data_IF_791312825293
#
_entry.id   IF_791312825293
#
_cell.length_a   1.000
_cell.length_b   1.000
_cell.length_c   1.000
_cell.angle_alpha   90.00
_cell.angle_beta   90.00
_cell.angle_gamma   90.00
#
_symmetry.space_group_name_H-M   'P 1'
#
loop_
_entity.id
_entity.type
_entity.pdbx_description
1 polymer ?
#
# COMPACT_ATOMS: atom_id res chain seq x y z
N UNK A 1 13.69 65.94 40.01
CA UNK A 1 12.47 64.35 39.91
C UNK A 1 11.92 64.06 39.30
N UNK A 2 10.88 64.68 38.59
CA UNK A 2 10.15 63.97 36.97
C UNK A 2 10.92 63.89 35.85
N UNK A 3 12.56 65.34 35.96
CA UNK A 3 13.37 65.21 34.92
C UNK A 3 13.97 64.01 34.69
N UNK A 4 14.56 63.66 35.63
CA UNK A 4 15.75 62.63 36.46
C UNK A 4 14.42 61.34 36.43
N UNK A 5 13.73 61.42 36.81
CA UNK A 5 12.49 59.68 36.43
C UNK A 5 12.22 59.41 34.81
N UNK A 6 12.11 60.64 33.78
CA UNK A 6 11.71 60.79 32.55
C UNK A 6 13.18 60.37 32.13
N UNK A 7 14.28 60.76 32.13
CA UNK A 7 15.71 60.34 31.75
C UNK A 7 15.78 58.60 32.05
N UNK A 8 15.75 58.41 33.27
CA UNK A 8 15.85 57.11 33.67
C UNK A 8 15.18 56.17 32.75
N UNK A 9 13.51 56.60 32.55
CA UNK A 9 12.37 55.81 31.53
C UNK A 9 12.88 55.55 30.15
N UNK A 10 13.38 57.26 29.53
CA UNK A 10 14.44 56.88 28.36
C UNK A 10 15.26 55.75 28.09
N UNK A 11 16.32 55.80 28.98
CA UNK A 11 17.56 55.09 28.85
C UNK A 11 16.96 53.63 29.41
N UNK A 12 15.66 53.14 29.95
CA UNK A 12 15.12 52.11 30.11
C UNK A 12 14.78 51.66 28.50
N UNK A 13 13.97 52.09 27.57
CA UNK A 13 13.29 52.31 27.07
C UNK A 13 14.70 51.76 25.37
N UNK A 14 15.90 52.77 25.56
CA UNK A 14 16.52 52.90 24.52
C UNK A 14 17.34 51.69 24.69
N UNK A 15 17.21 50.87 26.01
CA UNK A 15 17.71 49.61 26.87
C UNK A 15 16.92 48.39 25.85
N UNK A 16 16.14 48.64 26.16
CA UNK A 16 15.11 47.65 25.18
C UNK A 16 14.66 47.39 23.88
N UNK A 17 14.70 48.48 23.11
CA UNK A 17 14.32 48.04 21.51
C UNK A 17 15.75 47.66 20.91
N UNK A 18 17.16 47.31 21.23
CA UNK A 18 17.76 46.70 20.76
C UNK A 18 17.50 45.10 20.95
N UNK A 19 17.06 44.72 22.38
CA UNK A 19 16.82 43.60 22.69
C UNK A 19 15.52 43.33 21.75
N UNK A 20 14.24 43.69 21.72
CA UNK A 20 13.19 43.50 20.53
C UNK A 20 13.68 43.61 19.37
N UNK A 21 14.13 44.40 19.04
CA UNK A 21 15.01 44.31 17.14
C UNK A 21 16.12 42.73 17.20
N UNK A 22 16.94 42.45 18.19
CA UNK A 22 17.42 41.26 17.94
C UNK A 22 16.38 39.82 17.96
N UNK A 23 15.19 39.66 19.28
CA UNK A 23 14.29 39.00 19.48
C UNK A 23 13.93 38.61 17.63
N UNK A 24 13.01 39.92 17.30
CA UNK A 24 12.53 40.12 15.75
C UNK A 24 12.99 39.28 15.00
N UNK A 25 14.57 39.52 14.68
CA UNK A 25 15.86 39.12 13.94
C UNK A 25 15.54 37.19 14.11
N UNK A 26 15.49 36.98 15.47
CA UNK A 26 15.56 35.86 15.32
C UNK A 26 14.73 35.04 15.41
N UNK A 27 13.45 35.82 15.30
CA UNK A 27 12.07 35.25 15.27
C UNK A 27 11.76 34.97 13.34
N UNK A 28 12.34 36.15 12.98
CA UNK A 28 12.49 36.15 11.29
C UNK A 28 13.13 35.15 10.60
N UNK A 29 14.72 34.85 11.27
CA UNK A 29 15.40 33.72 11.13
C UNK A 29 15.14 32.07 11.19
N UNK A 30 13.85 32.41 12.40
CA UNK A 30 13.99 30.71 12.54
C UNK A 30 12.22 30.59 11.76
N UNK A 31 11.23 31.25 11.44
CA UNK A 31 10.10 31.55 9.99
C UNK A 31 10.83 31.35 8.91
N UNK A 32 11.92 31.70 8.70
CA UNK A 32 12.78 31.45 7.21
C UNK A 32 13.54 30.24 7.25
N UNK A 33 13.88 29.86 8.45
CA UNK A 33 14.29 28.51 8.70
C UNK A 33 13.22 26.93 8.65
N UNK A 34 12.28 27.20 9.32
CA UNK A 34 10.98 26.57 9.14
C UNK A 34 10.34 26.54 7.40
N UNK A 35 10.45 27.57 6.74
CA UNK A 35 10.12 27.52 5.55
C UNK A 35 10.73 26.91 4.74
N UNK A 36 12.28 26.77 5.03
CA UNK A 36 13.25 26.19 3.93
C UNK A 36 13.00 24.50 4.03
N UNK A 37 12.51 24.31 5.40
CA UNK A 37 12.41 22.89 6.68
C UNK A 37 11.43 22.37 5.49
N UNK A 38 10.40 22.86 5.46
CA UNK A 38 9.19 22.65 4.82
C UNK A 38 9.08 22.04 3.60
N UNK A 39 9.89 23.27 2.62
CA UNK A 39 9.95 23.02 1.18
C UNK A 39 11.14 21.79 0.77
N UNK A 40 12.45 21.65 1.69
CA UNK A 40 12.99 20.33 1.57
C UNK A 40 12.18 19.45 2.20
N UNK A 41 11.38 19.23 2.97
CA UNK A 41 10.51 17.86 3.35
C UNK A 41 9.83 17.24 2.27
N UNK A 42 8.99 18.68 1.70
CA UNK A 42 8.26 18.14 0.28
C UNK A 42 8.87 17.47 -0.62
N UNK A 43 9.96 18.55 -0.65
CA UNK A 43 10.72 17.60 -1.95
C UNK A 43 11.10 16.65 -2.00
N UNK A 44 11.79 16.22 -0.60
CA UNK A 44 12.32 14.34 -0.22
C UNK A 44 10.55 13.43 -0.18
N UNK A 45 9.73 13.90 0.13
CA UNK A 45 8.69 12.91 -0.12
C UNK A 45 8.34 12.88 -1.04
N UNK A 46 7.77 14.01 -2.01
CA UNK A 46 8.03 13.83 -3.56
C UNK A 46 8.65 12.91 -3.84
N UNK A 47 9.80 12.78 -4.12
CA UNK A 47 10.78 11.92 -4.88
C UNK A 47 10.77 10.34 -4.38
N UNK A 48 10.73 10.89 -3.28
CA UNK A 48 10.79 9.19 -2.60
C UNK A 48 9.49 8.36 -3.42
N UNK A 49 8.20 8.81 -3.20
CA UNK A 49 7.23 8.90 -3.70
C UNK A 49 7.49 8.45 -5.16
N UNK A 50 7.86 9.48 -5.98
CA UNK A 50 8.56 8.99 -7.16
C UNK A 50 8.98 7.95 -7.17
N UNK A 51 10.47 7.49 -6.75
CA UNK A 51 11.06 6.29 -6.66
C UNK A 51 10.02 5.18 -6.51
N UNK A 52 9.24 4.70 -5.52
CA UNK A 52 8.41 3.88 -5.10
C UNK A 52 7.87 3.32 -6.34
N UNK A 53 7.23 4.36 -7.03
CA UNK A 53 6.32 4.51 -7.88
C UNK A 53 6.79 3.82 -9.18
N UNK A 54 7.71 4.27 -9.49
CA UNK A 54 8.85 3.61 -10.39
C UNK A 54 9.14 2.28 -10.20
N UNK A 55 9.09 1.62 -9.14
CA UNK A 55 9.72 0.17 -8.54
C UNK A 55 8.42 -0.06 -8.35
N UNK A 56 7.06 0.38 -8.92
CA UNK A 56 5.93 -0.31 -8.74
C UNK A 56 5.00 -0.92 -7.35
N UNK A 57 6.09 0.09 -6.41
CA UNK A 57 5.33 0.44 -4.83
C UNK A 57 4.29 1.41 -4.94
N UNK A 58 2.93 0.79 -4.95
CA UNK A 58 2.04 1.70 -5.06
C UNK A 58 1.90 2.53 -3.18
N UNK A 59 2.02 3.82 -3.62
CA UNK A 59 1.70 5.14 -2.37
C UNK A 59 1.18 6.02 -2.57
N UNK A 60 0.45 6.67 -1.53
CA UNK A 60 -0.24 8.14 -1.51
C UNK A 60 0.79 8.80 -1.05
N UNK A 61 2.13 8.59 -0.66
CA UNK A 61 2.87 9.28 0.51
C UNK A 61 3.39 10.64 -0.29
N UNK A 62 3.06 10.94 -1.02
CA UNK A 62 3.58 12.35 -2.35
C UNK A 62 2.46 13.48 -1.74
N UNK A 63 0.62 12.85 -1.42
CA UNK A 63 -0.06 13.68 -0.75
C UNK A 63 0.55 14.72 0.36
N UNK A 64 0.05 15.52 0.52
CA UNK A 64 0.23 16.19 1.92
C UNK A 64 -1.19 15.92 2.55
N UNK A 65 -0.87 15.98 4.41
CA UNK A 65 -2.45 14.82 5.04
C UNK A 65 -3.38 15.84 4.45
N UNK A 66 -3.66 17.30 4.22
CA UNK A 66 -4.96 17.44 4.04
C UNK A 66 -5.08 17.38 2.60
N UNK A 67 -4.63 16.95 1.51
CA UNK A 67 -5.24 16.63 -0.03
C UNK A 67 -5.45 15.04 0.47
N UNK A 68 -4.78 13.87 1.25
CA UNK A 68 -4.83 12.67 1.47
C UNK A 68 -6.37 12.98 2.24
N UNK A 69 -6.87 13.10 2.92
CA UNK A 69 -7.52 13.47 3.44
C UNK A 69 -9.46 13.69 2.57
N UNK A 70 -9.21 14.45 1.75
CA UNK A 70 -9.84 15.15 0.65
C UNK A 70 -9.68 13.37 -0.90
N UNK A 71 -8.83 13.07 -0.75
CA UNK A 71 -8.80 11.52 -1.56
C UNK A 71 -9.26 10.32 -0.98
N UNK A 72 -8.99 10.32 0.38
CA UNK A 72 -9.96 9.31 1.02
C UNK A 72 -11.68 9.08 0.72
N UNK A 73 -11.93 10.70 1.65
CA UNK A 73 -13.12 10.96 0.84
C UNK A 73 -14.32 10.99 0.08
N UNK A 74 -13.40 11.43 -1.51
CA UNK A 74 -13.71 11.31 -2.45
C UNK A 74 -13.82 9.71 -3.06
N UNK A 75 -12.90 8.71 -2.69
CA UNK A 75 -13.05 7.69 -2.37
C UNK A 75 -14.07 6.40 -2.28
N UNK A 76 -14.15 7.06 -1.20
CA UNK A 76 -15.09 6.45 -0.11
C UNK A 76 -16.87 6.65 -0.83
N UNK A 77 -16.94 8.38 -0.99
CA UNK A 77 -17.83 8.91 -1.50
C UNK A 77 -18.50 8.07 -3.05
N UNK A 78 -16.94 8.27 -4.06
CA UNK A 78 -17.68 7.86 -5.44
C UNK A 78 -17.57 6.32 -5.06
N UNK A 79 -16.88 5.42 -4.50
CA UNK A 79 -16.74 3.94 -4.40
C UNK A 79 -18.48 3.90 -3.54
N UNK A 80 -18.85 4.69 -3.11
CA UNK A 80 -20.25 4.07 -1.64
C UNK A 80 -19.08 3.00 -1.10
N UNK A 81 -18.38 3.47 -0.09
CA UNK A 81 -17.88 2.05 1.04
C UNK A 81 -18.69 2.63 1.78
N UNK A 82 -18.70 1.83 3.09
CA UNK A 82 -18.69 1.65 4.14
C UNK A 82 -17.30 0.97 5.12
N UNK A 83 -17.66 1.32 6.19
CA UNK A 83 -16.54 0.74 7.29
C UNK A 83 -17.06 0.83 8.42
N UNK A 84 -16.87 -0.61 9.28
CA UNK A 84 -17.24 -1.04 10.05
C UNK A 84 -16.25 -0.68 11.06
N UNK A 85 -16.12 0.35 12.01
CA UNK A 85 -15.29 0.51 12.59
C UNK A 85 -15.08 -0.39 14.35
N UNK A 86 -14.81 -1.53 14.50
CA UNK A 86 -14.38 -2.22 15.40
C UNK A 86 -13.10 -2.30 15.96
N UNK A 87 -13.00 -2.63 17.28
CA UNK A 87 -11.58 -2.26 18.05
C UNK A 87 -10.77 -2.74 17.50
N UNK A 88 -9.27 -2.36 16.94
CA UNK A 88 -8.64 -3.01 16.54
C UNK A 88 -8.42 -2.94 14.68
N UNK A 89 -9.23 -2.04 14.26
CA UNK A 89 -9.59 -2.01 12.61
C UNK A 89 -8.50 -1.53 11.84
N UNK A 90 -7.69 -1.69 10.56
CA UNK A 90 -6.65 -0.87 9.87
C UNK A 90 -7.54 0.46 9.81
N UNK A 91 -6.04 1.54 9.53
CA UNK A 91 -6.72 2.39 9.43
C UNK A 91 -7.44 3.04 8.01
N UNK A 92 -8.48 3.83 8.53
CA UNK A 92 -9.19 4.31 6.86
C UNK A 92 -7.91 4.42 5.44
N UNK A 93 -7.06 5.50 5.91
CA UNK A 93 -6.26 5.52 5.12
C UNK A 93 -5.38 4.13 4.49
N UNK A 94 -5.40 3.47 4.82
CA UNK A 94 -4.14 2.00 4.71
C UNK A 94 -5.06 0.78 3.98
N UNK A 95 -6.57 1.16 4.44
CA UNK A 95 -7.43 0.90 3.96
C UNK A 95 -7.67 1.53 2.16
N UNK A 96 -8.04 2.40 2.36
CA UNK A 96 -7.81 3.31 0.88
C UNK A 96 -6.92 2.67 0.16
N UNK A 97 -5.23 2.63 0.63
CA UNK A 97 -4.32 2.42 0.32
C UNK A 97 -4.03 1.03 -0.17
N UNK A 98 -4.58 0.44 0.27
CA UNK A 98 -5.16 -1.17 -0.35
C UNK A 98 -5.72 -1.38 -1.32
N UNK A 99 -7.01 -0.63 -1.55
CA UNK A 99 -7.88 -0.32 -2.54
C UNK A 99 -6.73 0.60 -4.25
N UNK A 100 -5.46 0.83 -3.80
CA UNK A 100 -4.76 1.16 -5.35
C UNK A 100 -4.33 -0.25 -5.75
N UNK A 101 -4.54 0.25 -7.02
CA UNK A 101 -3.94 -1.05 -8.41
C UNK A 101 -3.05 -0.75 -9.28
N UNK A 102 -2.84 0.59 -9.24
CA UNK A 102 -2.26 1.26 -9.96
C UNK A 102 -1.56 2.59 -9.95
N UNK A 103 -0.62 2.72 -10.03
CA UNK A 103 -0.20 4.54 -10.48
C UNK A 103 0.74 4.29 -11.81
N UNK A 104 0.45 5.81 -12.43
CA UNK A 104 1.05 6.15 -13.43
C UNK A 104 1.73 7.67 -13.05
N UNK A 105 3.04 8.06 -13.33
CA UNK A 105 3.14 9.37 -13.31
C UNK A 105 3.61 9.49 -15.10
N UNK A 106 3.00 10.88 -15.35
CA UNK A 106 3.11 11.89 -16.45
C UNK A 106 3.32 13.01 -16.69
N UNK A 107 4.39 13.58 -17.38
CA UNK A 107 4.82 15.20 -17.33
C UNK A 107 4.35 15.98 -18.60
N UNK A 108 3.34 16.48 -18.15
CA UNK A 108 3.04 17.31 -19.16
C UNK A 108 3.37 18.71 -19.42
N UNK A 109 4.44 18.68 -20.26
CA UNK A 109 5.40 20.08 -20.51
C UNK A 109 4.31 21.57 -20.61
N UNK A 110 5.19 22.74 -20.38
CA UNK A 110 4.05 24.21 -20.26
C UNK A 110 3.72 24.53 -21.78
N UNK A 111 4.40 24.11 -23.02
CA UNK A 111 3.75 24.42 -24.16
C UNK A 111 2.23 23.81 -24.42
N UNK A 112 2.05 23.00 -23.43
CA UNK A 112 0.64 21.95 -23.87
C UNK A 112 -0.65 22.53 -23.35
N UNK A 113 0.08 23.64 -22.30
CA UNK A 113 -1.61 24.51 -21.92
C UNK A 113 -1.05 26.01 -21.51
N UNK A 114 -1.76 26.81 -20.94
CA UNK A 114 -1.90 28.10 -20.93
C UNK A 114 -1.54 28.37 -19.35
N UNK A 115 -0.11 28.63 -19.87
CA UNK A 115 0.42 28.87 -18.44
C UNK A 115 0.98 30.52 -18.32
N UNK A 116 0.63 31.14 -16.84
CA UNK A 116 0.85 32.24 -16.49
C UNK A 116 2.31 32.42 -15.67
N UNK A 117 3.34 31.62 -15.47
CA UNK A 117 4.54 31.28 -15.25
C UNK A 117 5.72 31.25 -15.96
N UNK A 118 5.91 31.72 -16.50
CA UNK A 118 7.26 31.68 -17.64
C UNK A 118 8.50 31.12 -17.38
N UNK A 119 8.36 30.55 -15.56
CA UNK A 119 9.20 29.53 -15.27
C UNK A 119 9.28 28.14 -15.01
N UNK A 120 7.79 28.14 -15.28
CA UNK A 120 7.32 26.29 -15.27
C UNK A 120 7.51 25.98 -16.52
N UNK A 121 8.54 24.90 -16.30
CA UNK A 121 8.76 23.72 -17.53
C UNK A 121 7.47 22.66 -17.88
N UNK A 122 6.48 22.45 -17.09
CA UNK A 122 5.62 21.53 -17.17
C UNK A 122 5.31 20.86 -15.96
N UNK A 123 4.11 20.03 -15.89
CA UNK A 123 3.27 19.77 -14.87
C UNK A 123 3.40 17.98 -14.33
N UNK A 124 3.82 17.45 -13.35
CA UNK A 124 3.89 16.09 -12.91
C UNK A 124 2.62 15.76 -12.73
N UNK A 125 1.59 14.93 -13.55
CA UNK A 125 0.58 14.28 -13.15
C UNK A 125 0.83 13.02 -12.62
N UNK A 126 0.33 12.77 -11.41
CA UNK A 126 0.52 11.32 -10.72
C UNK A 126 -1.14 10.65 -11.09
N UNK A 127 -1.24 9.86 -11.89
CA UNK A 127 -2.95 9.06 -11.81
C UNK A 127 -2.97 7.93 -10.98
N UNK A 128 -3.94 7.83 -10.15
CA UNK A 128 -4.12 6.85 -9.18
C UNK A 128 -5.23 6.02 -9.86
N UNK A 129 -5.01 4.69 -9.85
CA UNK A 129 -6.03 3.74 -9.85
C UNK A 129 -6.72 3.32 -9.03
N UNK A 130 -8.07 2.80 -8.07
CA UNK A 130 -8.29 2.13 -7.13
C UNK A 130 -9.06 1.45 -7.70
N UNK A 131 -9.32 0.08 -7.30
CA UNK A 131 -10.61 -1.15 -7.36
C UNK A 131 -11.21 -1.18 -5.69
N UNK A 132 -12.36 -0.15 -5.97
CA UNK A 132 -13.49 -0.03 -5.02
C UNK A 132 -14.57 -1.73 -5.28
N UNK A 133 -14.18 -2.11 -4.02
CA UNK A 133 -15.29 -3.43 -3.99
C UNK A 133 -16.38 -3.06 -4.65
N UNK A 134 -17.86 -4.06 -5.29
CA UNK A 134 -18.93 -4.00 -5.37
C UNK A 134 -19.63 -4.73 -4.52
N UNK A 135 -20.51 -4.26 -3.94
CA UNK A 135 -21.77 -4.21 -2.72
C UNK A 135 -22.08 -6.30 -3.01
N UNK A 136 -22.32 -6.59 -4.52
CA UNK A 136 -22.70 -7.65 -4.51
C UNK A 136 -21.30 -8.50 -4.72
N UNK A 137 -20.39 -8.52 -3.59
CA UNK A 137 -19.15 -9.03 -3.87
C UNK A 137 -19.39 -10.94 -3.57
N UNK A 138 -19.53 -11.84 -4.74
CA UNK A 138 -19.61 -13.37 -4.59
C UNK A 138 -18.70 -13.49 -3.60
N UNK A 139 -18.69 -14.45 -2.17
CA UNK A 139 -18.07 -14.37 -1.05
C UNK A 139 -16.86 -15.60 -1.73
N UNK A 140 -15.67 -15.67 -1.64
CA UNK A 140 -14.61 -17.02 -1.26
C UNK A 140 -14.27 -17.40 -0.16
N UNK A 141 -14.44 -18.60 -0.04
CA UNK A 141 -13.32 -18.97 0.68
C UNK A 141 -12.02 -19.35 0.00
N UNK A 142 -11.30 -18.56 1.33
CA UNK A 142 -9.91 -18.98 0.91
C UNK A 142 -9.37 -20.03 1.73
N UNK A 143 -8.76 -20.89 1.06
CA UNK A 143 -7.78 -21.90 1.79
C UNK A 143 -6.05 -22.05 1.61
N UNK A 144 -5.16 -21.86 2.57
CA UNK A 144 -3.90 -22.29 2.49
C UNK A 144 -4.09 -23.68 2.33
N UNK A 145 -2.82 -24.45 1.00
CA UNK A 145 -3.05 -25.94 0.67
C UNK A 145 -1.87 -25.94 1.21
N UNK A 146 -1.76 -26.89 1.84
CA UNK A 146 -0.57 -27.53 2.72
C UNK A 146 -0.48 -29.08 2.01
N UNK A 147 0.74 -29.32 1.27
CA UNK A 147 1.50 -30.47 0.90
C UNK A 147 2.15 -31.15 2.21
N UNK A 148 1.62 -32.32 2.08
CA UNK A 148 2.73 -33.53 3.10
C UNK A 148 2.89 -34.66 2.02
N UNK A 149 3.96 -34.91 2.62
CA UNK A 149 4.79 -36.30 2.25
C UNK A 149 3.50 -37.50 2.68
N UNK A 150 3.58 -38.40 1.97
CA UNK A 150 2.52 -39.75 2.09
C UNK A 150 3.32 -40.97 1.18
N UNK A 151 3.59 -41.82 1.89
CA UNK A 151 3.77 -43.48 1.36
C UNK A 151 3.16 -43.56 -0.19
N UNK A 152 3.69 -43.90 -0.96
CA UNK A 152 2.51 -44.85 -2.17
C UNK A 152 3.56 -45.23 -3.15
N UNK A 153 3.48 -47.16 -3.37
CA UNK A 153 4.67 -47.80 -3.96
C UNK A 153 5.07 -48.02 -3.25
N UNK A 154 5.74 -48.19 -1.96
CA UNK A 154 7.05 -48.36 -1.19
C UNK A 154 7.72 -47.06 -1.75
N UNK A 155 7.69 -45.88 -1.93
CA UNK A 155 8.10 -44.65 -1.88
C UNK A 155 7.53 -43.45 -1.32
N UNK A 156 8.03 -42.92 -0.47
CA UNK A 156 7.78 -41.54 0.13
C UNK A 156 7.54 -40.37 -1.15
N UNK A 157 6.65 -39.78 -1.49
CA UNK A 157 6.10 -38.78 -2.46
C UNK A 157 5.51 -37.47 -1.87
N UNK A 158 5.90 -36.43 -1.90
CA UNK A 158 5.01 -35.19 -1.88
C UNK A 158 5.04 -34.85 -3.19
N UNK A 159 3.42 -33.97 -3.31
CA UNK A 159 2.70 -33.66 -4.26
C UNK A 159 3.69 -32.10 -4.58
N UNK A 160 3.62 -32.05 -6.00
CA UNK A 160 4.83 -30.75 -6.46
C UNK A 160 3.46 -29.84 -7.33
N UNK A 161 4.14 -28.78 -7.45
CA UNK A 161 3.00 -27.42 -8.30
C UNK A 161 1.91 -27.38 -7.98
N UNK A 162 1.47 -27.81 -6.34
CA UNK A 162 0.25 -27.50 -5.83
C UNK A 162 0.16 -26.02 -5.22
N UNK A 163 -1.09 -25.11 -5.92
CA UNK A 163 -1.10 -23.73 -5.42
C UNK A 163 -1.20 -23.73 -3.85
N UNK A 164 -0.83 -22.22 -3.53
CA UNK A 164 -0.29 -22.50 -1.87
C UNK A 164 -1.90 -21.98 -1.26
N UNK A 165 -2.23 -21.26 -2.16
CA UNK A 165 -3.88 -20.65 -1.45
C UNK A 165 -4.70 -21.16 -2.91
N UNK A 166 -6.22 -21.40 -2.58
CA UNK A 166 -7.29 -21.62 -3.05
C UNK A 166 -8.27 -20.85 -2.46
N UNK A 167 -9.06 -20.05 -3.66
CA UNK A 167 -10.51 -19.90 -3.11
C UNK A 167 -11.40 -20.49 -3.81
N UNK A 168 -12.33 -20.61 -2.85
CA UNK A 168 -13.70 -21.52 -3.56
C UNK A 168 -15.25 -20.29 -3.15
N UNK A 169 -15.74 -20.18 -4.78
CA UNK A 169 -17.09 -19.60 -4.73
C UNK A 169 -17.98 -20.51 -4.34
N UNK A 170 -18.71 -20.62 -2.82
CA UNK A 170 -19.73 -21.42 -2.84
C UNK A 170 -21.32 -21.72 -4.01
N UNK A 171 -21.43 -20.19 -4.48
CA UNK A 171 -22.38 -20.41 -4.99
C UNK A 171 -22.72 -20.68 -5.92
N UNK A 172 -21.93 -21.10 -7.14
CA UNK A 172 -21.34 -21.42 -8.22
C UNK A 172 -20.07 -22.68 -8.89
N UNK A 173 -19.39 -22.41 -7.37
CA UNK A 173 -17.93 -23.40 -7.74
C UNK A 173 -17.20 -22.98 -8.44
N UNK A 174 -17.08 -21.85 -8.42
CA UNK A 174 -15.78 -21.00 -9.59
C UNK A 174 -14.34 -21.17 -8.41
N UNK A 175 -13.50 -21.41 -8.47
CA UNK A 175 -11.93 -20.96 -8.32
C UNK A 175 -10.90 -20.31 -8.35
N UNK A 176 -10.75 -19.77 -7.50
CA UNK A 176 -9.10 -19.02 -8.31
C UNK A 176 -7.90 -19.76 -7.10
N UNK A 177 -6.94 -19.29 -7.77
CA UNK A 177 -5.30 -20.21 -7.48
C UNK A 177 -4.43 -19.29 -7.53
N UNK A 178 -3.80 -19.51 -6.05
CA UNK A 178 -2.44 -18.81 -6.22
C UNK A 178 -1.37 -19.48 -5.92
N UNK A 179 -0.07 -19.67 -6.85
CA UNK A 179 1.11 -20.38 -6.12
C UNK A 179 1.94 -19.54 -5.27
N UNK A 180 1.65 -17.99 -5.66
CA UNK A 180 3.01 -17.01 -5.04
C UNK A 180 2.04 -15.80 -4.73
N UNK A 181 1.74 -16.17 -3.31
CA UNK A 181 0.47 -14.88 -3.58
C UNK A 181 0.83 -13.23 -2.74
N UNK A 182 2.60 -13.43 -2.40
CA UNK A 182 3.41 -12.13 -2.06
C UNK A 182 3.90 -11.59 -3.60
N UNK A 183 4.42 -12.57 -4.68
CA UNK A 183 4.08 -12.07 -5.96
C UNK A 183 3.01 -11.61 -6.89
N UNK A 184 1.85 -11.91 -6.59
CA UNK A 184 0.85 -11.21 -6.71
C UNK A 184 -0.23 -9.94 -6.13
N UNK A 185 1.01 -9.54 -5.14
CA UNK A 185 0.54 -8.11 -4.28
C UNK A 185 -1.12 -8.60 -3.55
N UNK A 186 -1.06 -10.19 -3.10
CA UNK A 186 -2.17 -10.18 -2.45
C UNK A 186 -1.78 -10.10 -0.87
N UNK A 187 -2.46 -9.89 0.00
CA UNK A 187 -2.59 -9.95 1.21
C UNK A 187 -3.69 -10.93 1.66
N UNK A 188 -3.78 -11.91 1.95
CA UNK A 188 -4.71 -12.86 2.20
C UNK A 188 -4.87 -12.96 3.76
N UNK A 189 -4.27 -12.34 4.65
CA UNK A 189 -4.17 -12.48 6.06
C UNK A 189 -5.48 -11.45 6.29
N UNK A 190 -5.70 -10.30 5.87
CA UNK A 190 -6.23 -9.42 6.45
C UNK A 190 -7.11 -8.80 6.01
N UNK A 191 -7.43 -8.69 4.28
CA UNK A 191 -8.20 -8.38 3.24
C UNK A 191 -8.04 -8.50 1.95
N UNK A 192 -8.74 -9.62 1.19
CA UNK A 192 -8.42 -10.24 0.31
C UNK A 192 -8.74 -9.28 -1.28
N UNK A 193 -7.64 -8.10 -1.28
CA UNK A 193 -8.04 -7.06 -1.80
C UNK A 193 -6.18 -7.69 -2.38
N UNK A 194 -6.21 -7.73 -4.24
CA UNK A 194 -5.23 -8.42 -5.06
C UNK A 194 -4.84 -7.25 -5.88
N UNK A 195 -3.46 -7.05 -6.02
CA UNK A 195 -2.81 -5.70 -7.39
C UNK A 195 -3.74 -6.92 -8.82
N UNK A 196 -3.25 -8.57 -8.87
CA UNK A 196 -3.45 -9.34 -9.85
C UNK A 196 -4.31 -10.54 -9.11
N UNK A 197 -5.68 -9.90 -9.14
CA UNK A 197 -6.94 -11.00 -9.30
C UNK A 197 -6.16 -12.12 -9.92
N UNK A 198 -6.22 -13.49 -9.80
CA UNK A 198 -6.23 -14.60 -11.05
C UNK A 198 -7.23 -14.84 -11.58
N UNK A 199 -7.32 -15.41 -12.63
CA UNK A 199 -8.73 -15.70 -13.67
C UNK A 199 -9.82 -16.54 -12.76
N UNK A 200 -10.61 -16.33 -12.74
CA UNK A 200 -12.04 -17.36 -12.36
C UNK A 200 -11.93 -18.66 -13.35
N UNK A 201 -11.78 -19.61 -12.69
CA UNK A 201 -11.73 -20.87 -13.05
C UNK A 201 -12.95 -22.23 -13.23
N UNK A 202 -13.53 -22.74 -13.54
CA UNK A 202 -13.76 -23.72 -12.52
C UNK A 202 -12.71 -25.11 -12.39
N UNK A 203 -13.01 -25.63 -11.69
CA UNK A 203 -12.25 -26.90 -11.47
C UNK A 203 -12.20 -27.78 -12.68
N UNK A 204 -10.62 -27.76 -13.30
CA UNK A 204 -11.25 -28.77 -14.18
C UNK A 204 -10.48 -29.87 -13.34
N UNK A 205 -11.31 -30.77 -14.21
CA UNK A 205 -10.90 -32.69 -13.38
C UNK A 205 -9.38 -32.98 -14.01
N UNK A 206 -9.28 -32.25 -15.06
CA UNK A 206 -7.64 -32.90 -15.30
C UNK A 206 -6.55 -32.06 -14.61
N UNK A 207 -6.91 -31.30 -13.57
CA UNK A 207 -6.09 -30.51 -12.81
C UNK A 207 -5.73 -31.79 -11.80
N UNK A 208 -4.02 -31.57 -11.08
CA UNK A 208 -3.77 -32.36 -10.16
C UNK A 208 -4.84 -32.39 -9.16
N UNK A 209 -5.52 -30.88 -8.72
CA UNK A 209 -5.91 -31.10 -7.87
C UNK A 209 -7.52 -31.27 -7.79
N UNK A 210 -7.97 -31.16 -9.30
CA UNK A 210 -9.19 -31.25 -9.37
C UNK A 210 -9.35 -32.89 -9.75
N UNK A 211 -8.36 -34.04 -9.69
CA UNK A 211 -8.15 -35.15 -9.88
C UNK A 211 -8.08 -35.58 -8.23
N UNK A 212 -7.49 -34.96 -7.44
CA UNK A 212 -7.69 -35.09 -6.14
C UNK A 212 -9.18 -35.29 -5.50
N UNK A 213 -9.58 -34.02 -5.81
CA UNK A 213 -11.06 -33.49 -5.02
C UNK A 213 -12.26 -34.57 -5.88
N UNK A 214 -11.85 -34.88 -6.98
CA UNK A 214 -12.76 -35.95 -7.79
C UNK A 214 -12.15 -37.78 -7.36
N UNK A 215 -11.45 -37.75 -6.57
CA UNK A 215 -10.71 -39.40 -6.26
C UNK A 215 -10.62 -39.90 -7.57
N UNK A 216 -10.24 -39.16 -8.66
CA UNK A 216 -9.66 -39.91 -9.72
C UNK A 216 -8.60 -40.39 -10.03
N UNK A 217 -8.02 -40.81 -11.10
CA UNK A 217 -6.33 -41.61 -10.72
C UNK A 217 -5.42 -40.26 -11.02
N UNK A 218 -4.48 -40.01 -10.70
CA UNK A 218 -3.37 -39.08 -10.58
C UNK A 218 -2.14 -38.92 -11.30
N UNK A 219 -2.82 -38.75 -12.48
CA UNK A 219 -2.22 -38.84 -13.96
C UNK A 219 -1.87 -37.63 -13.93
N UNK A 220 -2.44 -36.32 -13.88
CA UNK A 220 -1.65 -34.79 -13.86
C UNK A 220 -0.83 -34.73 -12.70
N UNK A 221 -0.47 -35.60 -11.95
CA UNK A 221 0.29 -34.88 -10.93
C UNK A 221 1.52 -35.03 -10.77
N UNK A 222 2.33 -34.10 -10.32
CA UNK A 222 3.76 -34.04 -10.56
C UNK A 222 4.27 -34.69 -8.79
N UNK A 223 4.87 -35.40 -8.88
CA UNK A 223 5.36 -36.07 -7.71
C UNK A 223 7.19 -35.40 -7.68
N UNK A 224 7.48 -35.25 -6.38
CA UNK A 224 9.16 -35.41 -5.60
C UNK A 224 9.04 -36.60 -4.97
N UNK A 225 9.96 -37.09 -4.96
CA UNK A 225 10.67 -38.18 -4.09
C UNK A 225 11.04 -37.32 -2.67
N UNK A 226 11.07 -37.55 -1.78
CA UNK A 226 11.04 -37.08 -0.76
C UNK A 226 12.19 -38.10 0.22
N UNK A 227 13.56 -38.16 0.67
CA UNK A 227 14.42 -39.04 1.34
C UNK A 227 13.51 -39.24 2.77
N UNK A 228 12.99 -40.01 3.45
CA UNK A 228 12.77 -40.50 4.73
C UNK A 228 13.19 -39.39 5.40
N UNK A 229 12.96 -38.82 6.53
CA UNK A 229 13.65 -38.09 7.04
C UNK A 229 14.45 -39.67 8.11
N UNK A 230 15.55 -39.30 7.68
CA UNK A 230 16.78 -40.16 9.36
C UNK A 230 15.84 -39.95 10.25
N UNK A 231 14.95 -41.33 11.11
CA UNK A 231 15.08 -40.98 12.29
C UNK A 231 15.92 -41.48 12.93
N UNK A 232 16.98 -40.35 13.64
CA UNK A 232 17.97 -40.02 14.76
C UNK A 232 17.36 -40.66 15.16
N UNK A 233 16.94 -42.29 15.95
CA UNK A 233 16.77 -42.76 17.17
C UNK A 233 18.41 -42.43 17.69
N UNK A 234 18.45 -41.16 18.61
CA UNK A 234 19.24 -40.77 19.44
C UNK A 234 19.36 -41.66 20.85
N UNK A 235 19.76 -42.91 20.55
CA UNK A 235 19.77 -43.81 21.28
C UNK A 235 20.19 -44.12 22.58
#
# INVERSE_FOLDING_TARGET
>A
KIAEQLQVTQQAINAIIPVLDAHSQALNTLKNGIERLHIHFQRSFLYLAITKIFRNQLTLNYLSPDDLHKVVYDIIEQGNLTFNAQHGSIPIVEIITKLLVRQQIDFIPSSQYINQNPHEIGRLVITNFFAVPQQEQTSFYIYKLLTMPFLHKNETIQLTHIPRYRATNPADNTTMEWRDPEESGCDLQLMTSCRDTPQLRSISKDSCLGQIIGSLPLSSTHTKSVPLPEILFDS
#
